data_IF_695436022353
#
_entry.id   IF_695436022353
#
_cell.length_a   1.000
_cell.length_b   1.000
_cell.length_c   1.000
_cell.angle_alpha   90.00
_cell.angle_beta   90.00
_cell.angle_gamma   90.00
#
_symmetry.space_group_name_H-M   'P 1'
#
loop_
_entity.id
_entity.type
_entity.pdbx_description
1 polymer ?
#
# COMPACT_ATOMS: atom_id res chain seq x y z
N UNK A 1 3.40 -69.59 -33.74
CA UNK A 1 3.38 -68.43 -34.19
C UNK A 1 3.82 -67.27 -33.08
N UNK A 2 4.39 -66.98 -32.59
CA UNK A 2 5.55 -65.93 -31.83
C UNK A 2 4.38 -64.80 -31.04
N UNK A 3 4.54 -64.55 -30.12
CA UNK A 3 3.95 -63.74 -29.12
C UNK A 3 4.94 -62.89 -28.76
N UNK A 4 4.79 -61.88 -29.36
CA UNK A 4 5.97 -60.73 -29.26
C UNK A 4 5.64 -60.35 -27.71
N UNK A 5 6.23 -60.43 -26.69
CA UNK A 5 6.20 -59.84 -25.24
C UNK A 5 6.82 -58.58 -25.03
N UNK A 6 6.71 -57.44 -25.48
CA UNK A 6 7.49 -56.00 -25.41
C UNK A 6 7.77 -56.34 -23.92
N UNK A 7 9.08 -55.64 -23.63
CA UNK A 7 10.13 -56.34 -22.43
C UNK A 7 9.61 -54.68 -22.34
N UNK A 8 9.12 -53.84 -21.68
CA UNK A 8 9.23 -52.51 -21.10
C UNK A 8 9.94 -52.52 -19.81
N UNK A 9 11.15 -51.70 -19.98
CA UNK A 9 11.84 -52.04 -18.84
C UNK A 9 11.57 -51.21 -17.38
N UNK A 10 11.20 -51.95 -16.90
CA UNK A 10 11.23 -51.65 -15.76
C UNK A 10 11.76 -50.47 -14.87
N UNK A 11 12.82 -50.57 -14.75
CA UNK A 11 14.15 -50.05 -14.13
C UNK A 11 13.92 -48.20 -14.61
N UNK A 12 13.41 -48.23 -15.71
CA UNK A 12 13.57 -46.64 -16.23
C UNK A 12 12.27 -46.31 -15.69
N UNK A 13 11.16 -46.48 -15.17
CA UNK A 13 9.91 -45.74 -15.14
C UNK A 13 9.86 -45.37 -13.35
N UNK A 14 10.82 -46.01 -12.92
CA UNK A 14 10.92 -45.33 -11.25
C UNK A 14 11.73 -44.02 -11.10
N UNK A 15 12.68 -44.24 -11.76
CA UNK A 15 13.71 -42.80 -11.67
C UNK A 15 13.19 -41.67 -12.41
N UNK A 16 12.10 -41.84 -13.53
CA UNK A 16 11.35 -40.88 -13.93
C UNK A 16 10.60 -40.18 -13.41
N UNK A 17 9.54 -40.20 -12.19
CA UNK A 17 8.63 -40.43 -12.02
C UNK A 17 8.71 -39.20 -10.48
N UNK A 18 10.11 -39.02 -9.39
CA UNK A 18 10.34 -38.27 -8.85
C UNK A 18 11.06 -37.07 -9.46
N UNK A 19 11.72 -37.34 -10.56
CA UNK A 19 11.91 -36.09 -11.25
C UNK A 19 11.23 -35.18 -12.02
N UNK A 20 10.10 -35.97 -12.43
CA UNK A 20 8.64 -35.29 -12.98
C UNK A 20 7.96 -34.89 -11.34
N UNK A 21 7.72 -35.69 -10.28
CA UNK A 21 7.26 -34.78 -9.28
C UNK A 21 7.88 -33.44 -8.75
N UNK A 22 8.93 -33.46 -8.62
CA UNK A 22 10.37 -31.99 -8.17
C UNK A 22 9.98 -31.24 -9.04
N UNK A 23 10.02 -31.45 -10.58
CA UNK A 23 9.54 -30.49 -11.84
C UNK A 23 8.02 -29.69 -11.52
N UNK A 24 7.81 -31.02 -11.29
CA UNK A 24 5.87 -30.21 -10.77
C UNK A 24 5.67 -29.11 -9.56
N UNK A 25 6.73 -29.64 -8.47
CA UNK A 25 6.52 -28.43 -6.86
C UNK A 25 7.67 -27.23 -7.48
N UNK A 26 8.22 -27.80 -8.02
CA UNK A 26 9.08 -26.04 -8.89
C UNK A 26 8.44 -25.29 -9.83
N UNK A 27 7.24 -26.23 -10.56
CA UNK A 27 6.20 -25.39 -11.20
C UNK A 27 5.57 -24.55 -10.83
N UNK A 28 5.00 -25.33 -9.31
CA UNK A 28 3.79 -24.70 -8.88
C UNK A 28 4.69 -23.42 -7.57
N UNK A 29 5.56 -23.19 -7.28
CA UNK A 29 6.46 -22.10 -6.77
C UNK A 29 6.60 -20.62 -7.36
N UNK A 30 6.69 -21.14 -8.66
CA UNK A 30 6.97 -20.33 -9.80
C UNK A 30 5.98 -19.51 -10.08
N UNK A 31 4.50 -19.49 -9.35
CA UNK A 31 3.15 -19.26 -10.10
C UNK A 31 2.78 -17.92 -8.96
N UNK A 32 3.34 -17.57 -7.73
CA UNK A 32 2.59 -16.76 -6.90
C UNK A 32 3.10 -15.18 -7.44
N UNK A 33 2.20 -14.60 -8.29
CA UNK A 33 2.86 -13.19 -8.70
C UNK A 33 2.94 -11.95 -7.53
N UNK A 34 4.46 -11.84 -7.67
CA UNK A 34 4.98 -10.85 -6.96
C UNK A 34 3.69 -9.80 -6.82
N UNK A 35 3.00 -9.84 -5.88
CA UNK A 35 1.63 -8.68 -5.96
C UNK A 35 2.46 -7.00 -6.22
N UNK A 36 1.68 -6.84 -7.25
CA UNK A 36 2.45 -5.60 -8.01
C UNK A 36 1.96 -4.24 -7.34
N UNK A 37 3.02 -3.86 -6.30
CA UNK A 37 2.88 -2.52 -5.76
C UNK A 37 2.12 -1.75 -6.72
N UNK A 38 1.35 -0.22 -5.69
CA UNK A 38 1.09 0.31 -5.69
C UNK A 38 1.81 1.35 -6.79
N UNK A 39 1.84 2.20 -7.86
CA UNK A 39 2.50 3.01 -8.45
C UNK A 39 2.44 4.48 -8.13
N UNK A 40 3.35 5.00 -8.63
CA UNK A 40 3.00 6.77 -8.19
C UNK A 40 1.41 7.19 -9.38
N UNK A 41 1.46 6.69 -10.41
CA UNK A 41 -0.08 6.91 -11.26
C UNK A 41 -1.41 6.43 -10.31
N UNK A 42 -1.04 5.15 -9.60
CA UNK A 42 -2.33 4.79 -8.66
C UNK A 42 -2.52 5.59 -7.65
N UNK A 43 -1.58 6.24 -6.60
CA UNK A 43 -1.61 6.88 -5.81
C UNK A 43 -1.78 8.28 -5.92
N UNK A 44 -1.61 9.08 -6.81
CA UNK A 44 -2.65 10.26 -7.54
C UNK A 44 -3.94 9.67 -8.32
N UNK A 45 -4.22 8.87 -8.80
CA UNK A 45 -5.44 7.94 -9.07
C UNK A 45 -6.79 8.11 -7.56
N UNK A 46 -5.52 7.25 -6.52
CA UNK A 46 -6.49 6.82 -5.39
C UNK A 46 -6.91 8.67 -4.57
N UNK A 47 -5.78 9.07 -4.69
CA UNK A 47 -5.72 11.04 -3.79
C UNK A 47 -6.82 11.14 -4.18
N UNK A 48 -6.82 11.68 -6.03
CA UNK A 48 -8.12 11.99 -6.70
C UNK A 48 -9.42 11.68 -6.51
N UNK A 49 -9.34 10.08 -6.31
CA UNK A 49 -10.59 9.64 -5.58
C UNK A 49 -11.22 10.27 -4.43
N UNK A 50 -9.95 9.93 -3.71
CA UNK A 50 -10.16 10.23 -2.11
C UNK A 50 -10.91 11.98 -1.96
N UNK A 51 -10.06 12.78 -2.49
CA UNK A 51 -10.92 13.86 -2.31
C UNK A 51 -11.97 14.38 -3.13
N UNK A 52 -12.50 13.71 -4.19
CA UNK A 52 -13.79 13.84 -4.63
C UNK A 52 -14.72 13.25 -3.64
N UNK A 53 -14.36 11.66 -3.07
CA UNK A 53 -15.46 11.36 -1.81
C UNK A 53 -15.29 12.25 -0.43
N UNK A 54 -14.42 12.64 -0.17
CA UNK A 54 -14.20 13.74 1.29
C UNK A 54 -14.94 15.24 0.94
N UNK A 55 -15.08 15.32 -0.37
CA UNK A 55 -15.70 16.96 -0.63
C UNK A 55 -17.12 16.49 -0.57
N UNK A 56 -17.78 15.28 -0.54
CA UNK A 56 -18.95 14.85 -1.06
C UNK A 56 -19.84 15.28 0.16
N UNK A 57 -18.64 14.26 1.27
CA UNK A 57 -19.13 13.67 2.25
C UNK A 57 -18.72 14.23 3.55
N UNK A 58 -17.84 14.95 3.49
CA UNK A 58 -16.95 15.71 4.47
C UNK A 58 -15.99 15.00 5.56
N UNK A 59 -14.87 15.87 6.02
CA UNK A 59 -13.79 15.31 6.73
C UNK A 59 -14.06 14.03 7.82
N UNK A 60 -15.56 13.93 8.29
CA UNK A 60 -16.32 13.19 9.32
C UNK A 60 -16.32 11.79 8.76
N UNK A 61 -16.89 11.68 7.77
CA UNK A 61 -16.99 10.50 6.74
C UNK A 61 -15.29 10.06 6.54
N UNK A 62 -14.79 10.48 6.88
CA UNK A 62 -12.67 9.64 6.59
C UNK A 62 -12.58 8.66 7.46
N UNK A 63 -12.81 8.39 8.62
CA UNK A 63 -12.43 7.42 9.55
C UNK A 63 -13.09 6.03 9.12
N UNK A 64 -14.58 6.25 8.66
CA UNK A 64 -15.31 4.61 8.33
C UNK A 64 -14.83 4.76 7.13
N UNK A 65 -14.47 5.60 6.01
CA UNK A 65 -14.22 5.36 4.67
C UNK A 65 -13.16 4.60 4.24
N UNK A 66 -12.08 5.13 5.00
CA UNK A 66 -10.48 4.75 4.97
C UNK A 66 -10.20 3.21 6.50
N UNK A 67 -11.12 3.03 6.71
CA UNK A 67 -11.20 1.70 7.83
C UNK A 67 -11.51 0.55 6.87
N UNK A 68 -11.93 0.60 5.89
CA UNK A 68 -12.35 -0.36 4.84
C UNK A 68 -11.20 -0.84 3.95
N UNK A 69 -10.55 -2.06 4.39
CA UNK A 69 -9.32 -2.34 3.87
C UNK A 69 -9.75 -2.88 2.18
N UNK A 70 -11.31 -3.60 2.14
CA UNK A 70 -11.70 -3.79 0.65
C UNK A 70 -12.54 -2.90 -0.01
N UNK A 71 -12.58 -1.99 0.19
CA UNK A 71 -12.71 -0.72 0.39
C UNK A 71 -12.63 0.31 -0.67
N UNK A 72 -13.03 1.17 -1.58
CA UNK A 72 -12.80 1.73 -2.46
C UNK A 72 -11.64 2.90 -2.75
N UNK A 73 -11.37 3.20 -1.33
CA UNK A 73 -10.08 4.18 -1.16
C UNK A 73 -8.92 3.11 -0.52
N UNK A 74 -9.10 2.06 -0.69
CA UNK A 74 -7.33 0.96 -0.33
C UNK A 74 -7.02 0.56 -2.02
N UNK A 75 -5.94 0.24 -2.41
CA UNK A 75 -5.56 -0.05 -3.66
C UNK A 75 -4.23 -0.77 -2.88
N UNK A 76 -3.92 -1.97 -2.66
CA UNK A 76 -2.58 -2.95 -2.44
C UNK A 76 -1.99 -2.26 -0.85
N UNK A 77 -0.90 -1.45 -1.33
CA UNK A 77 -0.08 -1.00 -0.27
C UNK A 77 -0.94 0.64 -0.52
N UNK A 78 -1.68 1.04 -1.16
CA UNK A 78 -1.71 2.63 -0.96
C UNK A 78 -2.86 2.79 -0.28
N UNK A 79 -2.91 3.64 0.50
CA UNK A 79 -4.23 4.01 1.55
C UNK A 79 -4.00 5.22 1.67
N UNK A 80 -5.35 6.36 1.79
CA UNK A 80 -4.79 7.59 2.06
C UNK A 80 -4.69 7.82 3.56
N UNK A 81 -4.25 9.13 4.02
CA UNK A 81 -4.07 9.76 5.00
C UNK A 81 -4.81 11.25 5.00
N UNK A 82 -5.62 11.48 6.10
CA UNK A 82 -6.06 13.08 6.32
C UNK A 82 -5.55 13.36 7.26
N UNK A 83 -4.89 14.75 7.58
CA UNK A 83 -4.61 15.23 8.51
C UNK A 83 -5.38 16.45 8.55
N UNK A 84 -5.15 16.91 10.46
CA UNK A 84 -5.96 18.57 10.22
C UNK A 84 -4.66 19.38 9.67
N UNK A 85 -5.17 20.74 9.99
CA UNK A 85 -3.83 21.90 10.07
C UNK A 85 -3.03 21.96 11.00
N UNK A 86 -2.98 21.20 12.77
CA UNK A 86 -2.61 20.88 13.64
C UNK A 86 -1.36 19.78 13.23
N UNK A 87 -1.59 18.94 12.74
CA UNK A 87 -1.49 17.83 12.61
C UNK A 87 -1.94 16.46 13.20
N UNK A 88 -3.38 16.82 13.80
CA UNK A 88 -4.06 15.56 14.36
C UNK A 88 -3.93 14.46 13.10
N UNK A 89 -4.23 13.48 12.88
CA UNK A 89 -4.63 12.38 12.14
C UNK A 89 -6.16 12.03 12.24
N UNK A 90 -6.80 12.74 11.35
CA UNK A 90 -8.26 12.28 11.36
C UNK A 90 -8.83 11.17 11.34
N UNK A 91 -8.17 10.48 9.73
CA UNK A 91 -7.65 9.22 9.21
C UNK A 91 -6.91 8.76 8.76
N UNK A 92 -6.68 7.51 8.81
CA UNK A 92 -5.09 6.43 8.41
C UNK A 92 -5.85 5.27 8.07
N UNK A 93 -5.91 4.96 6.32
CA UNK A 93 -6.47 4.07 5.67
C UNK A 93 -5.49 2.48 6.25
N UNK A 94 -4.30 2.29 6.70
CA UNK A 94 -3.84 1.41 7.19
C UNK A 94 -3.42 0.96 8.74
N UNK A 95 -3.56 2.42 9.49
CA UNK A 95 -3.43 2.20 10.85
C UNK A 95 -4.28 3.01 11.63
N UNK A 96 -5.42 2.77 11.85
CA UNK A 96 -6.59 3.56 12.31
C UNK A 96 -6.35 3.74 14.17
N UNK A 97 -5.33 2.95 14.71
CA UNK A 97 -5.16 3.33 15.76
C UNK A 97 -4.36 4.76 15.97
N UNK A 98 -4.06 5.51 15.13
CA UNK A 98 -3.40 6.50 14.85
C UNK A 98 -4.54 7.65 15.01
N UNK A 99 -5.41 7.66 14.47
CA UNK A 99 -6.53 8.57 14.26
C UNK A 99 -7.43 9.50 16.22
N UNK A 100 -6.99 10.29 16.11
CA UNK A 100 -7.02 11.41 16.86
C UNK A 100 -5.79 11.91 17.57
N UNK A 101 -4.76 11.04 17.60
CA UNK A 101 -3.23 11.48 17.51
C UNK A 101 -2.91 12.92 16.97
N UNK A 102 -2.17 13.70 18.00
CA UNK A 102 -1.46 14.77 16.77
C UNK A 102 -0.05 13.87 17.11
N UNK A 103 0.38 14.29 15.11
CA UNK A 103 1.67 13.53 14.80
C UNK A 103 2.25 14.75 14.43
N UNK A 104 2.32 15.87 14.48
CA UNK A 104 3.49 17.20 13.62
C UNK A 104 4.44 16.71 14.14
N UNK A 105 5.00 16.81 15.38
CA UNK A 105 6.32 16.22 15.53
C UNK A 105 6.66 14.50 15.62
N UNK A 106 6.28 14.07 15.27
CA UNK A 106 6.33 12.70 14.70
C UNK A 106 7.44 12.78 13.64
N UNK A 107 8.73 11.60 13.83
CA UNK A 107 9.89 11.37 13.51
C UNK A 107 10.11 10.44 12.68
N UNK A 108 10.52 9.94 11.37
CA UNK A 108 10.81 8.90 10.74
C UNK A 108 11.47 8.20 11.72
N UNK A 109 12.30 6.89 11.45
CA UNK A 109 13.70 5.97 12.30
C UNK A 109 15.10 7.15 12.03
N UNK A 110 14.83 7.89 10.81
CA UNK A 110 16.24 8.79 10.57
C UNK A 110 16.14 10.46 11.40
N UNK A 111 15.00 10.41 11.89
CA UNK A 111 14.52 11.51 12.50
C UNK A 111 14.20 12.75 11.92
N UNK A 112 13.48 12.42 11.10
CA UNK A 112 12.94 13.28 10.01
C UNK A 112 11.40 13.53 10.04
N UNK A 113 11.47 15.00 10.31
CA UNK A 113 10.05 15.35 10.61
C UNK A 113 9.17 15.23 9.59
N UNK A 114 8.88 14.11 9.02
CA UNK A 114 7.91 13.96 7.62
C UNK A 114 6.57 14.81 7.90
N UNK A 115 5.91 15.07 8.45
CA UNK A 115 4.56 15.60 8.99
C UNK A 115 4.31 16.81 8.63
N UNK A 116 5.56 17.33 9.83
CA UNK A 116 5.49 18.90 9.47
C UNK A 116 5.73 19.28 8.35
N UNK A 117 7.22 18.84 7.54
CA UNK A 117 7.88 19.02 6.09
C UNK A 117 6.16 19.10 5.35
N UNK A 118 5.49 18.01 5.28
CA UNK A 118 4.32 17.65 4.71
C UNK A 118 2.91 18.88 4.61
N UNK A 119 3.00 19.24 6.22
CA UNK A 119 2.20 20.86 6.40
C UNK A 119 2.61 21.72 6.26
N UNK A 120 3.72 22.27 5.98
CA UNK A 120 4.77 23.28 5.25
C UNK A 120 4.30 23.33 4.02
N UNK A 121 4.71 22.59 3.09
CA UNK A 121 4.18 22.61 1.63
C UNK A 121 2.41 22.54 1.67
N UNK A 122 1.64 21.95 2.06
CA UNK A 122 0.14 22.16 2.13
C UNK A 122 0.24 23.52 2.89
N UNK A 123 0.75 24.48 3.21
CA UNK A 123 0.28 25.48 3.76
C UNK A 123 0.38 26.65 2.87
N UNK A 124 1.98 26.01 1.43
CA UNK A 124 2.34 27.35 0.67
C UNK A 124 1.49 26.56 -0.62
N UNK A 125 1.74 25.92 -0.95
CA UNK A 125 0.96 24.70 -2.37
C UNK A 125 -0.34 23.97 -2.06
N UNK A 126 -0.33 23.99 -2.66
CA UNK A 126 -2.05 23.12 -3.55
C UNK A 126 -1.04 21.29 -3.05
N UNK A 127 -0.48 21.15 -3.25
CA UNK A 127 0.40 19.84 -3.53
C UNK A 127 1.76 19.68 -3.96
N UNK A 128 2.40 18.37 -3.14
CA UNK A 128 3.87 17.91 -3.50
C UNK A 128 3.93 16.64 -2.68
N UNK A 129 5.49 16.07 -2.58
CA UNK A 129 5.84 15.24 -2.04
C UNK A 129 7.09 15.11 -1.09
N UNK A 130 6.47 14.09 -0.27
CA UNK A 130 7.79 14.00 1.04
C UNK A 130 8.09 12.49 0.72
N UNK A 131 9.53 12.33 1.28
CA UNK A 131 10.04 10.72 0.92
C UNK A 131 10.51 10.67 2.83
N UNK A 132 10.36 9.67 3.02
CA UNK A 132 10.47 8.84 4.69
C UNK A 132 10.65 7.99 5.01
N UNK A 133 11.01 6.69 5.95
CA UNK A 133 11.21 5.82 6.07
C UNK A 133 10.07 5.44 7.01
N UNK A 134 9.06 4.46 7.46
CA UNK A 134 7.43 3.88 7.19
C UNK A 134 7.55 2.45 7.59
N UNK A 135 6.98 1.99 8.37
CA UNK A 135 6.47 0.43 8.19
C UNK A 135 5.86 0.17 7.01
N UNK A 136 5.95 -0.86 6.08
CA UNK A 136 5.39 -1.25 5.48
C UNK A 136 4.47 -2.03 5.19
N UNK A 137 3.12 -1.88 4.72
CA UNK A 137 2.24 -2.70 4.99
C UNK A 137 1.91 -3.96 4.46
N UNK A 138 2.67 -4.56 3.25
CA UNK A 138 2.77 -5.67 2.95
C UNK A 138 4.14 -6.63 3.64
N UNK A 139 5.17 -5.96 3.85
CA UNK A 139 5.85 -6.75 4.68
C UNK A 139 6.90 -7.00 5.99
N UNK A 140 5.63 -5.72 6.80
CA UNK A 140 6.32 -5.14 8.21
C UNK A 140 7.10 -4.24 8.70
N UNK A 141 8.06 -4.65 7.29
CA UNK A 141 9.36 -4.04 7.79
C UNK A 141 9.59 -2.47 7.35
N UNK A 142 10.54 -1.86 8.07
CA UNK A 142 10.59 -0.32 7.61
C UNK A 142 11.76 -0.07 6.47
N UNK A 143 10.65 0.68 5.16
CA UNK A 143 10.78 0.61 3.63
C UNK A 143 10.89 2.58 3.73
N UNK A 144 11.58 2.63 2.92
CA UNK A 144 11.53 4.12 1.89
C UNK A 144 9.77 4.30 1.60
N UNK A 145 9.44 5.61 2.08
CA UNK A 145 7.80 5.77 1.46
C UNK A 145 8.01 7.24 0.61
N UNK A 146 7.23 7.27 -0.47
CA UNK A 146 7.61 8.95 -0.67
C UNK A 146 5.85 9.00 -0.74
N UNK A 147 5.15 10.15 0.32
CA UNK A 147 4.08 10.55 -0.07
C UNK A 147 3.75 11.90 -0.63
N UNK A 148 2.38 11.91 -1.58
CA UNK A 148 2.37 12.59 -2.25
C UNK A 148 1.03 13.31 -1.68
N UNK A 149 0.95 14.61 -1.28
CA UNK A 149 0.44 15.73 -0.70
C UNK A 149 -0.57 16.22 -1.00
N UNK A 150 -1.49 17.08 -1.20
CA UNK A 150 -2.29 18.02 -1.53
C UNK A 150 -3.13 18.10 0.06
N UNK A 151 -3.70 19.94 -0.79
CA UNK A 151 -4.10 20.87 0.36
C UNK A 151 -5.57 20.64 -0.15
N UNK A 152 -6.39 20.07 0.82
CA UNK A 152 -8.00 19.62 0.46
C UNK A 152 -8.75 20.94 1.30
N UNK A 153 -9.67 21.51 1.44
CA UNK A 153 -10.57 22.22 2.02
C UNK A 153 -11.79 21.52 1.87
N UNK A 154 -12.03 21.53 3.50
CA UNK A 154 -13.31 20.92 3.68
C UNK A 154 -14.06 21.40 4.74
N UNK A 155 -15.64 21.79 4.62
CA UNK A 155 -16.27 22.31 5.41
C UNK A 155 -15.48 23.95 6.14
N UNK A 156 -14.79 24.24 5.26
CA UNK A 156 -13.82 25.83 5.24
C UNK A 156 -12.69 25.71 6.05
N UNK A 157 -12.26 24.80 6.51
CA UNK A 157 -10.81 24.11 7.22
C UNK A 157 -9.93 23.32 6.43
N UNK A 158 -8.82 23.54 5.93
CA UNK A 158 -7.52 23.24 5.35
C UNK A 158 -7.30 21.88 5.91
N UNK A 159 -7.25 21.15 4.95
CA UNK A 159 -6.42 19.48 5.64
C UNK A 159 -5.36 19.18 4.58
N UNK A 160 -4.57 18.50 5.09
CA UNK A 160 -3.66 17.51 4.25
C UNK A 160 -4.10 16.07 3.98
N UNK A 161 -4.67 16.50 2.49
CA UNK A 161 -4.81 14.55 2.30
C UNK A 161 -3.57 13.95 1.67
N UNK A 162 -3.10 13.25 2.03
CA UNK A 162 -2.37 12.51 1.07
C UNK A 162 -1.90 11.01 0.90
N UNK A 163 -1.42 10.46 -0.10
CA UNK A 163 -1.53 8.58 -0.21
C UNK A 163 0.28 8.74 -0.44
N UNK A 164 0.62 7.16 0.03
CA UNK A 164 1.80 7.25 -0.09
C UNK A 164 2.36 6.13 -1.01
N UNK A 165 3.53 6.01 -1.75
CA UNK A 165 3.98 5.01 -2.32
C UNK A 165 5.65 4.21 -1.89
N UNK A 166 5.21 3.02 -1.85
CA UNK A 166 6.83 2.07 -0.86
C UNK A 166 7.65 2.03 -1.87
N UNK A 167 9.27 2.07 -1.89
CA UNK A 167 10.12 1.97 -2.98
C UNK A 167 10.85 0.48 -2.39
#
# INVERSE_FOLDING_TARGET
>A
MSRLRGRFHLPTLLTVLPVLALLAIIALAAGVPAQTRGTESDAKALLDKTSGYLRQHGADAAPDAFAQRDGALIDRDLYPMLIDRDGVMVAHGWTPSLNGSNLKDLKDVDGKPFIREALDIVAERESGAVSYKWTDPLSGQIAPKTMIVRRVVLGGEPYLLSVGVYR
#
